data_IF_059081099270
#
_entry.id   IF_059081099270
#
_cell.length_a   1.000
_cell.length_b   1.000
_cell.length_c   1.000
_cell.angle_alpha   90.00
_cell.angle_beta   90.00
_cell.angle_gamma   90.00
#
_symmetry.space_group_name_H-M   'P 1'
#
loop_
_entity.id
_entity.type
_entity.pdbx_description
1 polymer ?
#
# COMPACT_ATOMS: atom_id res chain seq x y z
N UNK A 1 25.79 -3.84 87.58
CA UNK A 1 24.55 -3.91 88.39
C UNK A 1 23.55 -2.87 87.49
N UNK A 2 22.20 -3.23 88.07
CA UNK A 2 21.28 -2.86 87.42
C UNK A 2 21.08 -1.77 87.67
N UNK A 3 20.31 -0.68 86.43
CA UNK A 3 19.62 0.56 87.12
C UNK A 3 18.98 0.49 85.56
N UNK A 4 17.45 0.67 85.51
CA UNK A 4 16.45 0.82 85.05
C UNK A 4 16.35 2.32 85.08
N UNK A 5 16.45 3.03 83.53
CA UNK A 5 15.87 4.15 83.58
C UNK A 5 15.15 4.30 82.72
N UNK A 6 13.64 5.70 83.01
CA UNK A 6 12.16 5.40 83.00
C UNK A 6 11.90 5.58 81.40
N UNK A 7 11.19 5.55 80.55
CA UNK A 7 10.63 6.13 78.82
C UNK A 7 10.77 7.82 79.06
N UNK A 8 11.62 8.12 78.06
CA UNK A 8 11.55 9.68 78.53
C UNK A 8 10.15 9.89 77.71
N UNK A 9 9.44 10.93 78.51
CA UNK A 9 8.05 10.97 78.08
C UNK A 9 7.66 12.40 76.53
N UNK A 10 7.47 11.44 75.75
CA UNK A 10 6.97 11.65 74.66
C UNK A 10 6.30 13.08 73.92
N UNK A 11 6.53 14.06 73.57
CA UNK A 11 5.84 15.66 73.59
C UNK A 11 4.95 15.26 72.95
N UNK A 12 3.38 16.10 73.44
CA UNK A 12 2.41 16.38 72.84
C UNK A 12 2.63 16.96 71.71
N UNK A 13 2.25 16.80 69.91
CA UNK A 13 2.88 17.35 69.62
C UNK A 13 1.47 18.55 69.06
N UNK A 14 2.06 19.78 69.16
CA UNK A 14 1.42 21.10 68.92
C UNK A 14 0.03 21.00 67.81
N UNK A 15 -1.35 21.73 68.12
CA UNK A 15 -2.29 21.63 66.97
C UNK A 15 -2.11 22.37 65.63
N UNK A 16 -0.70 22.85 65.52
CA UNK A 16 -0.30 23.39 64.38
C UNK A 16 0.41 22.27 63.15
N UNK A 17 0.87 21.85 64.10
CA UNK A 17 1.49 20.37 63.33
C UNK A 17 1.07 19.48 63.09
N UNK A 18 0.39 18.32 64.20
CA UNK A 18 -0.91 18.09 63.87
C UNK A 18 -1.82 18.16 62.75
N UNK A 19 -1.89 19.83 62.03
CA UNK A 19 -3.04 20.23 61.26
C UNK A 19 -1.83 19.96 59.71
N UNK A 20 -0.92 20.15 60.02
CA UNK A 20 0.19 20.38 58.92
C UNK A 20 0.20 18.88 58.39
N UNK A 21 0.57 18.23 59.60
CA UNK A 21 0.80 16.91 58.68
C UNK A 21 -0.74 15.58 58.23
N UNK A 22 -1.70 16.06 58.83
CA UNK A 22 -3.08 16.09 58.22
C UNK A 22 -3.55 16.17 56.89
N UNK A 23 -3.01 17.98 56.82
CA UNK A 23 -3.19 18.67 55.19
C UNK A 23 -1.84 17.67 54.74
N UNK A 24 -1.06 17.51 55.19
CA UNK A 24 0.22 16.72 53.91
C UNK A 24 -0.29 15.00 53.46
N UNK A 25 -0.86 14.81 54.66
CA UNK A 25 -1.33 13.16 54.23
C UNK A 25 -2.52 13.26 53.11
N UNK A 26 -3.45 14.04 53.57
CA UNK A 26 -4.72 14.67 52.21
C UNK A 26 -4.44 15.01 51.12
N UNK A 27 -3.20 15.77 51.26
CA UNK A 27 -2.94 15.88 49.68
C UNK A 27 -2.04 15.04 49.20
N UNK A 28 -1.18 14.06 49.73
CA UNK A 28 -0.78 12.73 49.07
C UNK A 28 -1.77 12.02 49.41
N UNK A 29 -2.83 11.39 49.53
CA UNK A 29 -3.80 10.61 49.60
C UNK A 29 -4.67 11.18 48.21
N UNK A 30 -5.11 12.45 48.30
CA UNK A 30 -5.25 13.48 46.91
C UNK A 30 -4.99 12.67 45.86
N UNK A 31 -3.66 13.19 45.57
CA UNK A 31 -2.53 12.86 44.70
C UNK A 31 -2.41 11.48 44.31
N UNK A 32 -2.25 10.79 45.22
CA UNK A 32 -2.57 8.62 45.27
C UNK A 32 -3.85 8.48 44.19
N UNK A 33 -4.68 9.23 45.00
CA UNK A 33 -6.43 8.81 44.11
C UNK A 33 -6.48 9.32 43.00
N UNK A 34 -5.90 10.53 42.62
CA UNK A 34 -5.82 10.94 40.92
C UNK A 34 -5.02 9.96 40.45
N UNK A 35 -4.38 9.76 40.67
CA UNK A 35 -2.93 8.41 39.76
C UNK A 35 -3.86 7.31 39.50
N UNK A 36 -4.43 6.74 40.79
CA UNK A 36 -5.20 4.99 40.86
C UNK A 36 -6.54 5.74 40.15
N UNK A 37 -6.85 6.64 40.40
CA UNK A 37 -8.29 6.62 39.45
C UNK A 37 -8.58 7.63 38.12
N UNK A 38 -6.99 7.44 37.52
CA UNK A 38 -6.81 8.19 35.86
C UNK A 38 -7.35 7.04 35.13
N UNK A 39 -8.24 7.71 34.31
CA UNK A 39 -8.54 6.04 32.95
C UNK A 39 -8.00 6.15 32.22
N UNK A 40 -7.78 4.56 32.08
CA UNK A 40 -6.60 4.62 31.05
C UNK A 40 -7.41 4.81 29.65
N UNK A 41 -6.91 5.59 28.81
CA UNK A 41 -7.51 5.34 27.29
C UNK A 41 -7.19 4.29 26.36
N UNK A 42 -7.82 3.41 26.36
CA UNK A 42 -8.00 2.63 25.42
C UNK A 42 -8.66 3.07 24.06
N UNK A 43 -8.21 2.98 23.32
CA UNK A 43 -8.56 3.59 21.65
C UNK A 43 -9.76 2.78 20.84
N UNK A 44 -10.91 2.71 21.32
CA UNK A 44 -11.88 1.99 20.56
C UNK A 44 -12.53 2.35 19.24
N UNK A 45 -12.59 1.12 18.38
CA UNK A 45 -12.63 1.28 16.87
C UNK A 45 -14.45 1.78 16.44
N UNK A 46 -14.53 2.11 15.71
CA UNK A 46 -16.11 2.18 15.11
C UNK A 46 -16.16 1.53 14.43
N UNK A 47 -17.69 1.12 13.68
CA UNK A 47 -18.84 1.64 13.91
C UNK A 47 -19.96 0.68 13.03
N UNK A 48 -21.27 1.20 12.85
CA UNK A 48 -22.20 0.96 14.14
C UNK A 48 -22.89 -0.16 14.93
N UNK A 49 -23.96 -0.41 14.46
CA UNK A 49 -24.99 0.47 13.91
C UNK A 49 -26.15 -0.70 14.45
N UNK A 50 -27.89 -0.51 14.31
CA UNK A 50 -28.59 -0.12 12.84
C UNK A 50 -29.89 0.88 13.37
N UNK A 51 -30.18 1.84 12.26
CA UNK A 51 -31.60 2.51 11.73
C UNK A 51 -31.05 2.87 10.18
N UNK A 52 -32.53 3.56 9.73
CA UNK A 52 -32.42 2.71 8.03
C UNK A 52 -32.01 3.34 7.33
N UNK A 53 -30.69 3.29 6.43
CA UNK A 53 -30.13 3.31 5.25
C UNK A 53 -28.73 3.07 5.33
N UNK A 54 -28.80 2.55 3.82
CA UNK A 54 -27.44 2.20 3.23
C UNK A 54 -26.36 3.40 3.27
N UNK A 55 -25.11 3.05 3.71
CA UNK A 55 -24.17 4.05 3.55
C UNK A 55 -22.66 2.84 3.77
N UNK A 56 -21.89 2.59 2.67
CA UNK A 56 -21.05 1.85 2.27
C UNK A 56 -19.94 1.89 3.24
N UNK A 57 -18.95 0.59 3.57
CA UNK A 57 -17.96 0.90 4.58
C UNK A 57 -16.87 1.52 3.79
N UNK A 58 -16.41 2.25 4.73
CA UNK A 58 -15.12 2.54 4.34
C UNK A 58 -13.58 1.80 4.42
N UNK A 59 -13.18 1.72 3.21
CA UNK A 59 -11.80 0.57 3.17
C UNK A 59 -10.88 0.89 4.39
N UNK A 60 -10.44 -0.01 4.53
CA UNK A 60 -9.40 -0.04 5.77
C UNK A 60 -7.94 0.02 4.85
N UNK A 61 -6.95 1.36 5.43
CA UNK A 61 -5.61 1.38 4.72
C UNK A 61 -4.50 0.18 4.40
N UNK A 62 -4.74 -0.47 3.37
CA UNK A 62 -4.09 -1.10 1.94
C UNK A 62 -2.19 -0.86 2.97
N UNK A 63 -1.56 -1.71 3.46
CA UNK A 63 -0.13 -1.51 3.65
C UNK A 63 0.58 -0.75 2.63
N UNK A 64 1.11 0.55 3.08
CA UNK A 64 2.02 0.97 1.23
C UNK A 64 2.91 0.13 1.12
N UNK A 65 3.46 0.01 0.36
CA UNK A 65 4.55 -1.01 -0.35
C UNK A 65 5.83 -0.27 -0.20
N UNK A 66 6.48 -0.57 0.66
CA UNK A 66 7.70 0.19 0.42
C UNK A 66 8.22 -0.37 -1.05
N UNK A 67 9.21 1.05 -1.09
CA UNK A 67 9.55 0.94 -2.76
C UNK A 67 10.30 0.16 -3.43
N UNK A 68 10.38 -0.96 -4.15
CA UNK A 68 11.53 -1.50 -4.40
C UNK A 68 12.23 -0.76 -5.23
N UNK A 69 13.70 -0.77 -5.07
CA UNK A 69 13.85 0.20 -5.85
C UNK A 69 14.22 0.22 -7.52
N UNK A 70 13.27 1.74 -7.93
CA UNK A 70 12.68 1.53 -8.75
C UNK A 70 14.05 2.15 -10.18
N UNK A 71 14.15 1.22 -10.72
CA UNK A 71 15.61 1.04 -11.74
C UNK A 71 14.81 1.87 -12.70
N UNK A 72 15.34 3.35 -12.82
CA UNK A 72 14.41 4.00 -13.99
C UNK A 72 15.17 4.05 -15.10
N UNK A 73 14.45 3.05 -15.87
CA UNK A 73 14.59 2.92 -17.28
C UNK A 73 14.58 3.99 -18.02
N UNK A 74 15.20 3.96 -19.20
CA UNK A 74 14.95 5.35 -20.42
C UNK A 74 13.81 4.93 -21.49
N UNK A 75 13.12 4.23 -20.99
CA UNK A 75 11.69 4.11 -21.83
C UNK A 75 10.60 3.58 -20.92
N UNK A 76 8.94 3.40 -21.71
CA UNK A 76 8.15 2.91 -20.63
C UNK A 76 8.25 1.96 -20.10
N UNK A 77 8.47 1.87 -18.73
CA UNK A 77 8.06 0.29 -18.25
C UNK A 77 6.76 0.79 -17.29
N UNK A 78 6.27 -0.04 -16.61
CA UNK A 78 5.16 -0.50 -15.84
C UNK A 78 5.02 -1.20 -14.90
N UNK A 79 5.37 -1.05 -13.41
CA UNK A 79 5.14 -2.10 -12.22
C UNK A 79 4.14 -2.97 -12.79
N UNK A 80 4.03 -4.53 -12.77
CA UNK A 80 2.85 -5.19 -12.60
C UNK A 80 1.78 -4.83 -11.49
N UNK A 81 0.61 -4.96 -11.91
CA UNK A 81 -0.52 -3.90 -11.46
C UNK A 81 -1.01 -2.65 -12.30
N UNK A 82 0.16 -2.32 -12.75
CA UNK A 82 -0.11 -0.77 -13.22
C UNK A 82 -1.24 -1.09 -14.80
N UNK A 83 -2.29 0.10 -14.33
CA UNK A 83 -3.48 0.26 -15.28
C UNK A 83 -2.73 1.51 -16.08
N UNK A 84 -3.25 1.16 -17.68
CA UNK A 84 -2.72 2.36 -18.60
C UNK A 84 -3.67 2.67 -19.59
N UNK A 85 -3.49 4.11 -20.11
CA UNK A 85 -3.85 4.19 -21.95
C UNK A 85 -2.78 4.31 -22.58
N UNK A 86 -2.67 3.97 -23.87
CA UNK A 86 -2.08 3.61 -24.77
C UNK A 86 -2.63 4.21 -26.23
N UNK A 87 -1.65 4.88 -26.99
CA UNK A 87 -1.66 5.59 -28.31
C UNK A 87 -2.54 4.95 -29.14
N UNK A 88 -2.37 4.18 -29.13
CA UNK A 88 -2.69 2.82 -30.40
C UNK A 88 -4.29 2.36 -30.31
N UNK A 89 -5.04 2.18 -28.82
CA UNK A 89 -5.99 1.95 -28.24
C UNK A 89 -6.78 3.75 -27.90
N UNK A 90 -5.98 4.69 -27.51
CA UNK A 90 -6.73 5.34 -27.02
C UNK A 90 -6.03 6.73 -27.69
N UNK A 91 -6.94 7.77 -28.15
CA UNK A 91 -6.20 8.74 -29.43
C UNK A 91 -5.68 10.39 -28.74
N UNK A 92 -6.17 10.18 -27.10
CA UNK A 92 -6.19 11.25 -26.33
C UNK A 92 -4.86 11.51 -25.81
N UNK A 93 -3.95 10.43 -25.54
CA UNK A 93 -2.67 10.17 -25.56
C UNK A 93 -1.76 9.52 -26.53
N UNK A 94 -0.28 10.47 -26.49
CA UNK A 94 0.29 10.51 -27.59
C UNK A 94 1.74 9.38 -27.00
N UNK A 95 1.87 8.66 -26.02
CA UNK A 95 2.46 7.86 -24.98
C UNK A 95 1.75 7.12 -24.53
N UNK A 96 2.51 5.79 -24.14
CA UNK A 96 1.70 5.15 -22.84
C UNK A 96 2.04 5.56 -21.84
N UNK A 97 0.91 5.85 -20.72
CA UNK A 97 0.60 6.41 -19.71
C UNK A 97 -0.30 5.45 -18.70
N UNK A 98 0.68 5.56 -16.97
CA UNK A 98 -0.17 4.92 -16.25
C UNK A 98 -1.58 6.08 -15.83
N UNK A 99 -2.00 5.11 -15.44
CA UNK A 99 -3.58 5.83 -14.93
C UNK A 99 -4.38 4.93 -13.97
N UNK A 100 -5.28 5.44 -12.94
CA UNK A 100 -5.69 4.43 -11.63
C UNK A 100 -6.78 3.56 -12.39
N UNK A 101 -6.81 2.46 -12.12
CA UNK A 101 -7.17 1.18 -12.20
C UNK A 101 -8.95 1.26 -11.61
N UNK A 102 -8.94 1.76 -11.18
CA UNK A 102 -10.51 2.30 -10.82
C UNK A 102 -11.47 3.42 -11.55
N UNK A 103 -10.83 3.58 -12.89
CA UNK A 103 -11.75 4.07 -13.64
C UNK A 103 -11.02 3.32 -15.09
N UNK A 104 -11.70 3.96 -16.53
CA UNK A 104 -11.67 3.45 -17.51
C UNK A 104 -10.08 3.63 -17.85
N UNK A 105 -9.41 2.26 -18.48
CA UNK A 105 -7.94 2.30 -19.05
C UNK A 105 -8.13 1.44 -19.69
N UNK A 106 -6.94 1.24 -21.12
CA UNK A 106 -7.17 0.63 -21.94
C UNK A 106 -6.08 -1.02 -21.68
N UNK A 107 -5.50 -0.98 -20.51
CA UNK A 107 -5.43 -2.20 -20.22
C UNK A 107 -4.19 -2.23 -18.70
N UNK A 108 -4.09 -3.85 -18.39
CA UNK A 108 -2.76 -3.17 -17.32
C UNK A 108 -1.49 -3.85 -17.23
N UNK A 109 -0.66 -4.11 -16.19
CA UNK A 109 0.71 -4.59 -16.51
C UNK A 109 0.53 -6.30 -15.79
N UNK A 110 0.63 -7.46 -16.32
CA UNK A 110 0.36 -8.67 -15.85
C UNK A 110 1.73 -8.91 -15.50
N UNK A 111 2.80 -8.80 -15.85
CA UNK A 111 4.25 -9.71 -15.42
C UNK A 111 5.38 -8.86 -16.55
N UNK A 112 6.47 -8.52 -15.29
CA UNK A 112 7.86 -8.37 -16.27
C UNK A 112 9.06 -9.57 -16.41
N UNK A 113 9.36 -9.10 -17.13
CA UNK A 113 10.39 -10.24 -17.98
C UNK A 113 11.91 -9.67 -18.53
N UNK A 114 12.89 -11.02 -18.62
CA UNK A 114 14.01 -10.10 -19.53
C UNK A 114 13.97 -10.93 -20.79
N UNK A 115 13.92 -9.80 -21.65
CA UNK A 115 15.07 -10.58 -23.10
C UNK A 115 15.83 -11.50 -23.67
N UNK A 116 15.93 -12.21 -23.76
CA UNK A 116 17.05 -13.03 -24.78
C UNK A 116 18.26 -12.33 -25.21
N UNK A 117 19.27 -12.95 -24.93
CA UNK A 117 20.67 -12.42 -25.39
C UNK A 117 20.76 -12.36 -26.93
N UNK A 118 21.39 -11.61 -28.10
CA UNK A 118 21.69 -11.91 -29.02
C UNK A 118 20.89 -11.21 -30.38
N UNK A 119 19.44 -10.51 -30.04
CA UNK A 119 18.60 -9.85 -30.85
C UNK A 119 19.43 -8.52 -31.43
N UNK A 120 19.04 -8.75 -32.82
CA UNK A 120 19.70 -7.89 -33.51
C UNK A 120 18.93 -6.74 -34.19
N UNK A 121 17.69 -6.44 -34.04
CA UNK A 121 17.10 -5.68 -34.35
C UNK A 121 16.01 -5.49 -33.62
N UNK A 122 14.80 -4.02 -33.89
CA UNK A 122 13.38 -3.98 -32.80
C UNK A 122 12.31 -5.08 -33.68
N UNK A 123 12.71 -5.61 -34.27
CA UNK A 123 11.51 -6.37 -35.35
C UNK A 123 11.42 -7.91 -34.46
N UNK A 124 12.84 -8.02 -34.24
CA UNK A 124 13.02 -9.63 -33.25
C UNK A 124 13.19 -9.15 -31.69
N UNK A 125 13.46 -7.62 -31.54
CA UNK A 125 12.67 -7.67 -29.88
C UNK A 125 11.28 -7.45 -29.91
N UNK A 126 10.49 -6.86 -30.64
CA UNK A 126 8.88 -6.89 -30.61
C UNK A 126 8.83 -8.02 -30.86
N UNK A 127 9.35 -9.17 -31.35
CA UNK A 127 8.74 -10.35 -31.29
C UNK A 127 9.12 -11.75 -29.88
N UNK A 128 10.05 -11.03 -29.72
CA UNK A 128 10.52 -11.53 -28.74
C UNK A 128 9.81 -11.20 -27.13
N UNK A 129 9.88 -10.32 -27.05
CA UNK A 129 8.36 -9.72 -25.84
C UNK A 129 7.06 -10.29 -26.48
N UNK A 130 6.57 -9.83 -27.52
CA UNK A 130 5.08 -10.39 -27.34
C UNK A 130 5.05 -12.48 -26.97
N UNK A 131 6.30 -13.27 -27.85
CA UNK A 131 6.06 -14.99 -27.68
C UNK A 131 6.90 -14.69 -25.68
N UNK A 132 7.72 -14.24 -25.40
CA UNK A 132 8.12 -14.22 -23.88
C UNK A 132 6.86 -13.70 -23.12
N UNK A 133 5.78 -12.84 -23.72
CA UNK A 133 4.87 -12.63 -22.78
C UNK A 133 3.36 -13.83 -23.02
N UNK A 134 3.36 -14.80 -23.75
CA UNK A 134 2.17 -15.81 -24.19
C UNK A 134 1.61 -16.45 -23.06
N UNK A 135 2.55 -16.86 -21.86
CA UNK A 135 2.21 -17.91 -20.76
C UNK A 135 1.61 -17.02 -19.52
N UNK A 136 2.27 -15.32 -19.64
CA UNK A 136 1.50 -14.56 -18.87
C UNK A 136 0.47 -14.11 -19.01
N UNK A 137 -0.07 -14.14 -20.63
CA UNK A 137 -1.40 -13.72 -20.76
C UNK A 137 -2.22 -14.54 -21.05
N UNK A 138 -1.97 -15.55 -20.94
CA UNK A 138 -2.91 -17.25 -20.99
C UNK A 138 -2.91 -17.65 -19.35
N UNK A 139 -2.45 -17.09 -18.54
CA UNK A 139 -2.32 -16.84 -17.24
C UNK A 139 -3.59 -16.25 -16.19
N UNK A 140 -2.85 -14.63 -17.08
CA UNK A 140 -4.18 -13.94 -16.62
C UNK A 140 -5.48 -14.22 -17.52
N UNK A 141 -5.64 -14.35 -18.78
CA UNK A 141 -6.84 -14.53 -19.16
C UNK A 141 -7.85 -15.75 -18.93
N UNK A 142 -6.90 -16.78 -18.15
CA UNK A 142 -7.43 -17.55 -18.11
C UNK A 142 -8.41 -17.42 -16.35
N UNK A 143 -7.87 -16.60 -15.84
CA UNK A 143 -8.34 -15.84 -14.58
C UNK A 143 -9.77 -15.30 -14.65
N UNK A 144 -10.06 -14.52 -15.99
CA UNK A 144 -10.80 -13.81 -16.23
C UNK A 144 -12.29 -14.17 -16.34
N UNK A 145 -12.31 -15.72 -16.41
CA UNK A 145 -13.57 -16.79 -16.46
C UNK A 145 -13.86 -16.19 -17.55
N UNK A 146 -14.05 -15.82 -18.81
CA UNK A 146 -13.97 -15.39 -19.94
C UNK A 146 -14.11 -13.70 -20.58
N UNK A 147 -15.06 -13.62 -21.21
CA UNK A 147 -14.97 -11.57 -21.82
C UNK A 147 -13.64 -11.80 -22.76
N UNK A 148 -13.29 -12.79 -23.24
CA UNK A 148 -12.00 -12.68 -24.26
C UNK A 148 -12.67 -12.13 -25.93
N UNK A 149 -11.93 -11.70 -27.04
CA UNK A 149 -10.67 -11.63 -27.01
C UNK A 149 -9.60 -10.46 -26.02
N UNK A 150 -8.92 -11.02 -25.25
CA UNK A 150 -7.88 -10.32 -24.61
C UNK A 150 -6.63 -10.06 -25.45
N UNK A 151 -5.80 -9.03 -25.25
CA UNK A 151 -4.59 -8.83 -26.33
C UNK A 151 -3.88 -7.89 -25.88
N UNK A 152 -2.00 -8.28 -26.47
CA UNK A 152 -1.30 -8.31 -25.46
C UNK A 152 -0.34 -6.99 -26.01
N UNK A 153 0.37 -5.93 -25.36
CA UNK A 153 0.94 -4.51 -25.91
C UNK A 153 2.28 -4.65 -25.15
N UNK A 154 3.23 -5.22 -24.85
CA UNK A 154 4.52 -5.12 -24.48
C UNK A 154 5.14 -4.08 -24.38
N UNK A 155 5.74 -3.93 -23.36
CA UNK A 155 6.53 -2.79 -23.07
C UNK A 155 7.82 -2.73 -22.94
N UNK A 156 9.07 -1.96 -23.57
CA UNK A 156 10.44 -2.14 -23.33
C UNK A 156 11.42 -1.53 -24.14
N UNK A 157 12.63 -2.20 -24.37
CA UNK A 157 13.99 -1.15 -24.66
C UNK A 157 13.61 -1.20 -26.37
N UNK A 158 13.86 -0.24 -27.36
CA UNK A 158 14.47 -0.48 -28.59
C UNK A 158 15.57 -0.78 -28.48
N UNK A 159 16.06 -1.34 -30.16
CA UNK A 159 17.19 -1.69 -30.05
C UNK A 159 18.35 -1.09 -29.49
N UNK A 160 18.64 0.52 -29.66
CA UNK A 160 19.54 1.53 -28.94
C UNK A 160 19.71 1.46 -27.51
N UNK A 161 18.52 0.94 -26.36
CA UNK A 161 18.73 0.56 -25.34
C UNK A 161 19.46 -1.02 -24.93
N UNK A 162 18.58 -1.62 -25.83
CA UNK A 162 18.51 -3.26 -25.74
C UNK A 162 20.63 -3.55 -25.49
N UNK A 163 20.71 -2.60 -26.78
CA UNK A 163 22.90 -2.77 -27.05
C UNK A 163 23.39 -2.33 -25.63
N UNK A 164 22.52 -1.37 -25.22
CA UNK A 164 23.83 -0.65 -23.48
C UNK A 164 22.95 -1.87 -22.61
N UNK A 165 22.24 -3.29 -22.98
CA UNK A 165 22.04 -3.99 -21.57
C UNK A 165 21.11 -3.57 -20.88
N UNK A 166 20.47 -2.71 -21.55
CA UNK A 166 18.71 -2.81 -20.80
C UNK A 166 17.88 -3.57 -21.80
N UNK A 167 17.30 -4.74 -20.73
CA UNK A 167 16.42 -5.86 -21.33
C UNK A 167 15.37 -6.05 -20.30
N UNK A 168 14.75 -5.55 -19.39
CA UNK A 168 13.52 -5.65 -18.69
C UNK A 168 12.25 -5.09 -19.69
N UNK A 169 11.49 -5.54 -19.61
CA UNK A 169 9.92 -5.26 -20.76
C UNK A 169 9.15 -5.70 -19.86
N UNK A 170 7.89 -4.96 -19.62
CA UNK A 170 6.27 -4.65 -19.16
C UNK A 170 6.13 -6.09 -20.15
N UNK A 171 5.21 -7.32 -19.38
CA UNK A 171 3.81 -7.68 -20.58
C UNK A 171 2.90 -6.93 -19.98
N UNK A 172 1.58 -6.26 -20.68
CA UNK A 172 0.41 -6.38 -20.46
C UNK A 172 -0.72 -7.18 -21.34
N UNK A 173 -1.61 -7.18 -20.53
CA UNK A 173 -3.19 -7.39 -21.29
C UNK A 173 -4.45 -6.37 -21.43
N UNK A 174 -4.84 -5.89 -22.45
CA UNK A 174 -5.67 -4.99 -22.47
C UNK A 174 -7.50 -5.85 -23.47
N UNK A 175 -8.39 -5.02 -23.13
CA UNK A 175 -9.63 -5.48 -23.85
C UNK A 175 -10.22 -5.36 -24.93
N UNK A 176 -9.23 -4.89 -25.87
CA UNK A 176 -9.37 -4.12 -26.96
C UNK A 176 -7.81 -4.40 -27.77
N UNK A 177 -7.96 -4.36 -29.20
CA UNK A 177 -6.72 -4.19 -30.05
C UNK A 177 -6.81 -2.97 -31.14
N UNK A 178 -7.90 -1.95 -31.03
CA UNK A 178 -8.26 -0.86 -32.18
C UNK A 178 -8.52 -0.05 -31.35
N UNK A 179 -8.37 1.41 -32.03
CA UNK A 179 -8.14 2.57 -31.21
C UNK A 179 -10.40 2.56 -30.73
N UNK A 180 -10.42 3.44 -29.76
CA UNK A 180 -11.83 3.22 -29.61
C UNK A 180 -12.47 2.09 -29.04
N UNK A 181 -11.43 0.79 -29.05
CA UNK A 181 -12.42 -0.28 -28.56
C UNK A 181 -12.65 -0.57 -27.00
N UNK A 182 -13.22 -1.64 -27.00
CA UNK A 182 -13.73 -2.22 -25.25
C UNK A 182 -11.95 -1.61 -24.30
N UNK A 183 -12.61 -1.21 -23.21
CA UNK A 183 -11.58 -0.48 -22.05
C UNK A 183 -11.79 -1.07 -20.51
N UNK A 184 -10.91 -1.78 -20.04
CA UNK A 184 -11.17 -1.64 -18.88
C UNK A 184 -11.33 -0.86 -18.07
N UNK A 185 -12.56 -1.48 -16.54
CA UNK A 185 -12.78 -0.28 -15.66
C UNK A 185 -12.93 -0.97 -14.15
N UNK A 186 -11.57 -1.61 -14.16
CA UNK A 186 -11.14 -2.21 -12.92
C UNK A 186 -9.74 -2.81 -13.39
N UNK A 187 -9.05 -3.84 -12.27
CA UNK A 187 -8.30 -4.72 -12.14
C UNK A 187 -8.80 -5.49 -12.58
N UNK A 188 -7.25 -6.53 -14.01
CA UNK A 188 -7.73 -7.55 -13.63
C UNK A 188 -7.61 -8.78 -12.64
N UNK A 189 -8.25 -9.96 -12.97
CA UNK A 189 -8.26 -10.86 -11.95
C UNK A 189 -7.14 -11.91 -12.13
#
# INVERSE_FOLDING_TARGET
MTSEQPPAAASRPSRGLVLAVSAVLAVLLAVVATVLLWPEKKPVAPAPPPAPSKAPPVPTPTPTPTPTPTRTVPYTFLPVGSCFDHPQLNKTVTKPEARPCEGEHDGEAIADLLLPDGLTGDSQIGKAMREGCQPAQAAAEARQGGGGPYYGYPFGPSMTYYQQGWRDFTCTLTASNRPGGVRLSGHLR
#
